data_IF_939350153702
#
_entry.id   IF_939350153702
#
_cell.length_a   1.000
_cell.length_b   1.000
_cell.length_c   1.000
_cell.angle_alpha   90.00
_cell.angle_beta   90.00
_cell.angle_gamma   90.00
#
_symmetry.space_group_name_H-M   'P 1'
#
loop_
_entity.id
_entity.type
_entity.pdbx_description
1 polymer ?
#
# COMPACT_ATOMS: atom_id res chain seq x y z
N UNK A 1 -8.82 -10.61 -8.11
CA UNK A 1 -7.82 -9.38 -7.76
C UNK A 1 -8.33 -8.18 -8.87
N UNK A 2 -7.77 -6.78 -8.41
CA UNK A 2 -8.27 -5.92 -8.83
C UNK A 2 -7.32 -5.62 -10.18
N UNK A 3 -7.03 -5.00 -11.17
CA UNK A 3 -6.89 -5.03 -12.21
C UNK A 3 -5.45 -3.97 -11.67
N UNK A 4 -4.12 -3.98 -12.67
CA UNK A 4 -3.21 -3.33 -12.12
C UNK A 4 -3.07 -1.67 -12.50
N UNK A 5 -2.75 -0.72 -12.33
CA UNK A 5 -2.82 0.82 -12.93
C UNK A 5 -1.73 0.49 -14.19
N UNK A 6 -0.26 -0.22 -14.37
CA UNK A 6 -0.16 -0.70 -15.96
C UNK A 6 -1.11 -0.78 -16.77
N UNK A 7 -2.06 -1.66 -16.50
CA UNK A 7 -3.35 -2.34 -17.20
C UNK A 7 -4.73 -0.92 -17.68
N UNK A 8 -4.46 -0.49 -16.59
CA UNK A 8 -5.28 0.86 -16.56
C UNK A 8 -5.31 1.70 -17.87
N UNK A 9 -3.90 1.89 -17.78
CA UNK A 9 -3.23 3.13 -18.15
C UNK A 9 -3.69 3.92 -19.69
N UNK A 10 -4.09 2.30 -20.36
CA UNK A 10 -4.31 2.53 -21.65
C UNK A 10 -5.39 2.82 -22.33
N UNK A 11 -6.76 2.60 -20.99
CA UNK A 11 -8.28 2.16 -20.76
C UNK A 11 -8.90 3.45 -20.70
N UNK A 12 -9.86 3.71 -20.61
CA UNK A 12 -10.37 4.77 -20.18
C UNK A 12 -10.48 6.27 -19.37
N UNK A 13 -9.90 7.38 -19.21
CA UNK A 13 -9.12 7.68 -18.56
C UNK A 13 -9.70 7.93 -16.87
N UNK A 14 -11.31 8.37 -17.14
CA UNK A 14 -12.07 7.99 -15.52
C UNK A 14 -11.85 7.02 -14.42
N UNK A 15 -11.40 5.38 -15.52
CA UNK A 15 -10.96 4.60 -14.39
C UNK A 15 -9.71 4.46 -13.95
N UNK A 16 -9.03 5.08 -14.64
CA UNK A 16 -7.64 4.82 -14.39
C UNK A 16 -7.42 6.07 -12.97
N UNK A 17 -8.12 7.29 -13.36
CA UNK A 17 -8.12 8.36 -12.70
C UNK A 17 -8.82 7.51 -11.24
N UNK A 18 -9.71 7.16 -10.94
CA UNK A 18 -10.41 6.43 -9.84
C UNK A 18 -9.62 5.78 -9.02
N UNK A 19 -8.72 4.35 -9.88
CA UNK A 19 -8.16 3.30 -9.33
C UNK A 19 -7.01 4.27 -8.90
N UNK A 20 -6.06 4.83 -9.54
CA UNK A 20 -5.10 5.32 -9.04
C UNK A 20 -5.17 6.31 -7.63
N UNK A 21 -6.05 7.09 -7.97
CA UNK A 21 -6.20 7.69 -6.40
C UNK A 21 -6.45 6.99 -5.06
N UNK A 22 -7.60 5.79 -5.54
CA UNK A 22 -7.85 4.90 -4.44
C UNK A 22 -6.24 3.91 -4.40
N UNK A 23 -5.40 3.74 -4.86
CA UNK A 23 -4.09 3.13 -4.91
C UNK A 23 -3.44 3.69 -3.66
N UNK A 24 -3.65 5.34 -4.40
CA UNK A 24 -2.22 6.24 -3.35
C UNK A 24 -3.12 6.21 -1.42
N UNK A 25 -4.50 6.74 -1.50
CA UNK A 25 -4.85 5.75 -0.46
C UNK A 25 -4.81 4.97 0.77
N UNK A 26 -4.75 3.72 0.10
CA UNK A 26 -4.55 2.46 0.10
C UNK A 26 -3.20 2.66 0.68
N UNK A 27 -2.20 2.86 0.00
CA UNK A 27 -0.68 3.21 0.26
C UNK A 27 -0.38 3.87 1.67
N UNK A 28 -1.33 5.15 1.94
CA UNK A 28 -0.98 5.74 3.21
C UNK A 28 -1.92 5.16 4.04
N UNK A 29 -2.60 4.92 3.77
CA UNK A 29 -3.22 4.16 4.93
C UNK A 29 -2.21 3.23 5.46
N UNK A 30 -1.60 2.13 4.74
CA UNK A 30 -1.13 0.70 4.58
C UNK A 30 0.59 1.37 5.67
N UNK A 31 0.55 2.79 4.72
CA UNK A 31 1.97 3.42 5.92
C UNK A 31 2.26 4.12 7.30
N UNK A 32 0.60 4.31 7.17
CA UNK A 32 0.22 5.25 8.39
C UNK A 32 0.27 3.61 9.78
N UNK A 33 -0.50 2.43 8.92
CA UNK A 33 -0.73 1.20 10.00
C UNK A 33 0.81 0.77 10.49
N UNK A 34 1.52 0.92 9.21
CA UNK A 34 3.07 0.10 9.46
C UNK A 34 3.85 1.08 10.46
N UNK A 35 3.63 2.28 10.26
CA UNK A 35 4.30 3.36 11.52
C UNK A 35 4.03 3.20 12.88
N UNK A 36 2.61 3.09 12.59
CA UNK A 36 1.45 3.04 14.17
C UNK A 36 2.14 1.25 14.91
N UNK A 37 2.59 0.50 14.01
CA UNK A 37 2.67 -0.99 14.55
C UNK A 37 3.92 -1.04 14.85
N UNK A 38 4.88 -0.05 14.26
CA UNK A 38 6.69 -0.14 14.78
C UNK A 38 6.85 0.80 16.26
N UNK A 39 5.81 1.21 16.42
CA UNK A 39 5.83 1.94 17.96
C UNK A 39 5.00 1.47 19.00
N UNK A 40 4.16 0.55 18.68
CA UNK A 40 3.53 0.07 19.37
C UNK A 40 4.57 -1.37 19.50
N UNK A 41 5.34 -2.11 18.84
CA UNK A 41 6.00 -3.10 18.48
C UNK A 41 7.31 -3.23 19.95
N UNK A 42 7.70 -1.43 19.92
CA UNK A 42 8.94 -1.20 20.73
C UNK A 42 8.07 -1.19 22.26
N UNK A 43 6.92 -0.53 22.52
CA UNK A 43 6.18 -1.24 23.74
C UNK A 43 5.83 -2.38 24.33
N UNK A 44 5.43 -2.89 22.98
CA UNK A 44 5.14 -4.81 23.43
C UNK A 44 5.86 -5.54 22.32
N UNK A 45 7.23 -5.74 22.53
CA UNK A 45 8.44 -6.51 21.83
C UNK A 45 8.06 -8.01 21.75
N UNK A 46 7.27 -8.77 22.85
CA UNK A 46 6.91 -10.39 22.30
C UNK A 46 5.23 -10.85 21.67
N UNK A 47 4.43 -9.52 21.25
CA UNK A 47 3.06 -9.69 20.74
C UNK A 47 3.07 -9.77 19.43
N UNK A 48 3.49 -11.52 18.63
CA UNK A 48 3.56 -11.67 17.64
C UNK A 48 2.71 -11.54 16.94
N UNK A 49 1.18 -11.18 17.26
CA UNK A 49 -0.02 -10.40 16.44
C UNK A 49 0.75 -9.27 15.72
N UNK A 50 1.15 -8.48 16.43
CA UNK A 50 1.55 -6.72 15.80
C UNK A 50 2.32 -7.01 15.09
N UNK A 51 3.98 -8.07 15.44
CA UNK A 51 4.79 -7.97 13.59
C UNK A 51 3.96 -9.18 12.87
N UNK A 52 2.86 -9.99 13.18
CA UNK A 52 2.49 -10.71 11.72
C UNK A 52 1.55 -8.95 11.30
N UNK A 53 0.75 -8.55 11.54
CA UNK A 53 0.06 -6.88 11.16
C UNK A 53 1.05 -6.18 10.66
N UNK A 54 2.10 -5.92 11.18
CA UNK A 54 3.60 -5.34 10.57
C UNK A 54 4.11 -5.74 8.86
N UNK A 55 3.78 -7.24 9.11
CA UNK A 55 4.42 -8.05 7.88
C UNK A 55 3.54 -7.71 6.61
N UNK A 56 2.07 -7.62 7.36
CA UNK A 56 1.14 -7.93 6.08
C UNK A 56 1.17 -6.00 6.08
N UNK A 57 1.42 -5.50 6.53
CA UNK A 57 0.97 -3.89 6.54
C UNK A 57 2.44 -3.56 5.65
N UNK A 58 3.40 -3.70 5.75
CA UNK A 58 4.52 -4.22 4.76
C UNK A 58 4.34 -4.88 3.35
N UNK A 59 3.45 -5.65 3.44
CA UNK A 59 3.47 -6.67 2.41
C UNK A 59 2.79 -5.46 1.12
N UNK A 60 1.73 -5.42 2.05
CA UNK A 60 1.11 -4.26 1.00
C UNK A 60 1.28 -3.03 0.39
N UNK A 61 2.54 -2.45 1.47
CA UNK A 61 3.01 -1.43 1.19
C UNK A 61 3.60 -1.66 -0.78
N UNK A 62 4.73 -2.65 -0.19
CA UNK A 62 5.72 -3.21 -1.44
C UNK A 62 4.17 -3.14 -2.88
N UNK A 63 3.65 -4.00 -2.58
CA UNK A 63 2.16 -4.15 -3.86
C UNK A 63 2.20 -2.79 -4.87
N UNK A 64 1.68 -2.09 -3.22
CA UNK A 64 1.14 -0.56 -3.71
C UNK A 64 2.24 0.09 -4.11
N UNK A 65 3.62 0.21 -3.74
CA UNK A 65 4.39 0.99 -4.28
C UNK A 65 4.85 0.22 -5.78
N UNK A 66 4.91 -0.70 -6.20
CA UNK A 66 5.29 -1.43 -7.26
C UNK A 66 4.05 -0.42 -8.39
N UNK A 67 2.81 -1.20 -8.18
CA UNK A 67 1.28 -0.60 -8.77
C UNK A 67 1.73 0.89 -9.37
N UNK A 68 2.20 1.72 -8.33
CA UNK A 68 2.27 3.21 -7.85
C UNK A 68 3.64 3.67 -9.22
N UNK A 69 4.32 2.76 -8.84
CA UNK A 69 5.92 3.08 -9.48
C UNK A 69 5.74 2.49 -11.18
N UNK A 70 5.08 1.62 -11.44
CA UNK A 70 4.92 1.26 -12.79
C UNK A 70 4.11 2.54 -13.56
N UNK A 71 3.44 3.29 -12.85
CA UNK A 71 2.90 4.41 -13.50
C UNK A 71 3.38 6.05 -13.42
N UNK A 72 4.63 5.52 -12.85
CA UNK A 72 5.40 6.77 -12.37
C UNK A 72 5.04 7.45 -11.59
N UNK A 73 4.24 7.28 -10.55
CA UNK A 73 3.96 8.19 -9.23
C UNK A 73 4.85 8.15 -7.95
N UNK A 74 5.71 7.14 -8.06
CA UNK A 74 7.03 7.28 -7.35
C UNK A 74 8.13 7.04 -8.79
N UNK A 75 9.69 7.28 -8.32
CA UNK A 75 10.83 7.63 -9.31
C UNK A 75 11.74 6.63 -7.59
#
# INVERSE_FOLDING_TARGET
MEPRLAELKDGPQNLFKEALERRKNEYYEALHRAAYLVVLSLEMPTHKEIEKEYLDSLRRLNIMEYDLKSVGVFT
#
